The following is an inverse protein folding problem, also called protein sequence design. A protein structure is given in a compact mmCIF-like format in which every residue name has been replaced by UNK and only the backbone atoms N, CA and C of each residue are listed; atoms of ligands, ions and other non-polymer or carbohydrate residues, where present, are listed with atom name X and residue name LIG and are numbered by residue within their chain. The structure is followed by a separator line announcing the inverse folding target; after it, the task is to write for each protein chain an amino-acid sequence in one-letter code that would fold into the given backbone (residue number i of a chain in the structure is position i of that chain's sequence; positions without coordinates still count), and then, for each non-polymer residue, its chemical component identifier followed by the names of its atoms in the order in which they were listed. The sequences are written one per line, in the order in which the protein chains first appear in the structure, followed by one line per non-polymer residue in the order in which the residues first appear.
data_IF_726161381584
#
_entry.id   IF_726161381584
#
_cell.length_a   1.000
_cell.length_b   1.000
_cell.length_c   1.000
_cell.angle_alpha   90.00
_cell.angle_beta   90.00
_cell.angle_gamma   90.00
#
_symmetry.space_group_name_H-M   'P 1'
#
loop_
_entity.id
_entity.type
_entity.pdbx_description
1 polymer ?
#
# COMPACT_ATOMS: atom_id res chain seq x y z
N UNK A 1 0.73 15.15 -22.12
CA UNK A 1 1.98 14.30 -21.67
C UNK A 1 1.54 12.98 -21.28
N UNK A 2 1.49 11.54 -21.85
CA UNK A 2 1.40 10.25 -21.05
C UNK A 2 2.29 10.13 -20.24
N UNK A 3 1.90 9.74 -18.84
CA UNK A 3 2.65 9.43 -17.53
C UNK A 3 2.72 7.76 -18.30
N UNK A 4 4.68 7.80 -18.13
CA UNK A 4 5.29 7.30 -18.37
C UNK A 4 4.96 5.45 -17.06
N UNK A 5 4.88 4.32 -17.48
CA UNK A 5 4.72 3.43 -16.39
C UNK A 5 5.95 2.94 -16.19
N UNK A 6 6.03 2.13 -15.06
CA UNK A 6 7.31 1.88 -14.65
C UNK A 6 7.89 0.90 -15.00
N UNK A 7 7.36 0.36 -16.10
CA UNK A 7 8.20 -0.54 -16.77
C UNK A 7 9.19 0.84 -18.16
N UNK A 8 8.20 1.31 -18.42
CA UNK A 8 8.82 2.42 -19.35
C UNK A 8 9.90 3.53 -19.15
N UNK A 9 10.01 3.44 -17.70
CA UNK A 9 10.96 4.05 -16.94
C UNK A 9 12.59 3.11 -16.59
N UNK A 10 11.87 2.12 -16.60
CA UNK A 10 13.18 0.78 -16.23
C UNK A 10 13.68 1.31 -17.61
N UNK A 11 13.08 1.25 -18.94
CA UNK A 11 13.89 1.16 -20.09
C UNK A 11 14.35 2.38 -20.54
N UNK A 12 13.92 3.44 -20.20
CA UNK A 12 14.10 4.89 -20.21
C UNK A 12 15.41 5.17 -19.51
N UNK A 13 15.82 4.48 -18.53
CA UNK A 13 17.30 4.62 -17.54
C UNK A 13 18.04 3.24 -17.95
N UNK A 14 17.74 2.59 -19.20
CA UNK A 14 18.44 1.31 -19.70
C UNK A 14 18.80 0.43 -18.78
N UNK A 15 18.17 0.31 -17.74
CA UNK A 15 18.08 -0.75 -16.02
C UNK A 15 17.38 -2.07 -17.20
N UNK A 16 16.50 -2.43 -17.87
CA UNK A 16 16.06 -3.09 -18.64
C UNK A 16 15.54 -2.66 -20.20
N UNK A 17 15.63 -3.81 -20.73
CA UNK A 17 15.87 -3.69 -22.46
C UNK A 17 14.39 -3.73 -22.71
N UNK A 18 13.60 -3.09 -23.93
CA UNK A 18 12.34 -3.02 -24.04
C UNK A 18 11.65 -4.74 -24.17
N UNK A 19 12.95 -5.46 -24.95
CA UNK A 19 12.45 -7.02 -25.13
C UNK A 19 12.24 -7.82 -23.78
N UNK A 20 12.85 -7.49 -22.76
CA UNK A 20 12.79 -7.92 -21.41
C UNK A 20 11.49 -7.36 -20.89
N UNK A 21 11.05 -5.91 -20.87
CA UNK A 21 10.00 -5.33 -20.42
C UNK A 21 8.84 -6.27 -20.77
N UNK A 22 9.24 -6.69 -21.97
CA UNK A 22 7.65 -6.70 -23.13
C UNK A 22 7.26 -8.53 -22.61
N UNK A 23 8.24 -9.28 -21.98
CA UNK A 23 8.93 -11.02 -21.64
C UNK A 23 8.31 -10.99 -20.15
N UNK A 24 8.48 -9.46 -19.24
CA UNK A 24 8.13 -9.59 -17.72
C UNK A 24 6.10 -9.80 -17.88
N UNK A 25 5.61 -8.52 -18.70
CA UNK A 25 4.35 -8.14 -18.72
C UNK A 25 3.68 -9.62 -19.49
N UNK A 26 4.39 -10.36 -20.24
CA UNK A 26 3.71 -11.53 -20.58
C UNK A 26 3.75 -12.25 -19.09
N UNK A 27 4.58 -12.56 -18.73
CA UNK A 27 4.70 -13.06 -17.51
C UNK A 27 3.69 -12.92 -16.38
N UNK A 28 3.36 -11.83 -16.73
CA UNK A 28 2.40 -10.90 -15.15
C UNK A 28 1.33 -11.64 -15.55
N UNK A 29 0.54 -11.64 -16.73
CA UNK A 29 -0.10 -12.02 -17.44
C UNK A 29 -0.75 -13.41 -16.84
N UNK A 30 0.43 -14.36 -16.89
CA UNK A 30 0.11 -15.35 -16.51
C UNK A 30 0.44 -15.96 -14.99
N UNK A 31 1.12 -15.23 -14.65
CA UNK A 31 1.78 -15.47 -13.01
C UNK A 31 0.67 -14.24 -12.33
N UNK A 32 -0.70 -14.62 -11.91
CA UNK A 32 -1.80 -13.35 -11.42
C UNK A 32 -1.70 -13.60 -9.90
N UNK A 33 -1.18 -12.22 -9.67
CA UNK A 33 -0.69 -11.62 -8.09
C UNK A 33 0.95 -11.30 -8.01
N UNK A 34 1.95 -11.51 -9.08
CA UNK A 34 2.65 -11.15 -8.58
C UNK A 34 3.16 -9.45 -9.80
N UNK A 35 4.08 -8.93 -8.62
CA UNK A 35 4.01 -7.50 -9.25
C UNK A 35 5.15 -6.99 -10.32
N UNK A 36 5.19 -6.38 -11.07
CA UNK A 36 6.17 -6.53 -12.43
C UNK A 36 7.24 -6.46 -11.77
N UNK A 37 7.73 -5.39 -10.35
CA UNK A 37 9.11 -5.83 -10.42
C UNK A 37 9.61 -7.10 -9.19
N UNK A 38 8.43 -7.48 -9.28
CA UNK A 38 8.62 -8.85 -8.58
C UNK A 38 9.46 -9.80 -10.15
N UNK A 39 8.47 -9.86 -10.84
CA UNK A 39 8.93 -10.78 -11.91
C UNK A 39 10.45 -10.12 -12.47
N UNK A 40 10.40 -9.30 -12.62
CA UNK A 40 11.79 -8.30 -13.29
C UNK A 40 13.06 -9.32 -12.18
N UNK A 41 13.08 -8.73 -10.99
CA UNK A 41 13.53 -9.51 -9.99
C UNK A 41 13.91 -11.26 -10.51
N UNK A 42 13.07 -12.06 -10.64
CA UNK A 42 13.53 -13.45 -10.96
C UNK A 42 13.88 -13.48 -12.26
N UNK A 43 14.14 -12.21 -13.26
CA UNK A 43 14.46 -12.27 -14.57
C UNK A 43 15.91 -12.12 -14.27
N UNK A 44 16.53 -11.69 -13.35
CA UNK A 44 18.07 -11.42 -12.69
C UNK A 44 17.73 -9.73 -12.80
N UNK A 45 17.18 -8.94 -12.82
CA UNK A 45 17.28 -7.66 -12.71
C UNK A 45 17.70 -7.24 -11.00
N UNK A 46 18.83 -6.07 -11.13
CA UNK A 46 18.78 -6.13 -9.61
C UNK A 46 18.24 -5.50 -8.81
N UNK A 47 17.52 -5.58 -7.30
CA UNK A 47 16.13 -5.08 -7.22
C UNK A 47 16.77 -3.82 -6.14
N UNK A 48 18.12 -3.57 -6.26
CA UNK A 48 18.37 -2.09 -6.03
C UNK A 48 17.83 -1.01 -7.32
N UNK A 49 18.32 -1.22 -8.45
CA UNK A 49 17.97 -1.00 -9.34
C UNK A 49 16.26 -0.40 -9.63
N UNK A 50 15.87 -1.85 -9.15
CA UNK A 50 14.01 -1.78 -9.15
C UNK A 50 13.40 -0.34 -8.61
N UNK A 51 14.33 -0.68 -7.12
CA UNK A 51 13.71 0.44 -5.78
C UNK A 51 14.29 1.27 -6.56
N UNK A 52 15.16 1.60 -7.23
CA UNK A 52 15.53 3.50 -7.24
C UNK A 52 15.10 4.02 -8.05
N UNK A 53 14.12 3.36 -8.96
CA UNK A 53 13.14 3.64 -10.03
C UNK A 53 11.75 3.71 -9.48
N UNK A 54 11.16 2.67 -8.22
CA UNK A 54 10.30 3.02 -7.91
C UNK A 54 10.65 4.02 -6.71
N UNK A 55 10.95 4.05 -6.05
CA UNK A 55 11.69 5.25 -4.98
C UNK A 55 11.64 6.69 -5.67
N UNK A 56 11.82 6.92 -7.02
CA UNK A 56 11.96 8.17 -8.02
C UNK A 56 10.62 8.41 -8.39
N UNK A 57 9.71 7.14 -9.00
CA UNK A 57 8.52 7.19 -9.37
C UNK A 57 7.10 7.34 -8.37
N UNK A 58 7.49 6.34 -7.70
CA UNK A 58 5.97 6.08 -6.17
C UNK A 58 6.71 6.92 -4.98
N UNK A 59 7.41 7.49 -5.09
CA UNK A 59 8.00 8.20 -3.85
C UNK A 59 7.05 9.52 -3.79
N UNK A 60 6.24 9.62 -4.57
CA UNK A 60 6.06 11.44 -4.81
C UNK A 60 4.29 11.76 -5.21
N UNK A 61 3.86 10.59 -5.05
CA UNK A 61 2.27 10.01 -5.69
C UNK A 61 1.35 9.92 -4.47
N UNK A 62 0.88 10.54 -3.22
CA UNK A 62 0.21 10.71 -2.10
C UNK A 62 -1.13 10.04 -2.90
N UNK A 63 -2.05 9.31 -2.15
CA UNK A 63 -2.96 8.62 -2.32
C UNK A 63 -4.08 9.19 -2.88
N UNK A 64 -4.29 10.57 -2.44
CA UNK A 64 -4.89 11.59 -2.91
C UNK A 64 -4.72 11.92 -4.68
N UNK A 65 -3.73 12.04 -4.95
CA UNK A 65 -3.58 12.53 -6.45
C UNK A 65 -3.75 10.79 -7.29
N UNK A 66 -3.19 9.86 -6.59
CA UNK A 66 -3.60 8.85 -7.38
C UNK A 66 -5.20 8.53 -7.34
N UNK A 67 -6.21 8.86 -6.87
CA UNK A 67 -7.89 9.13 -6.76
C UNK A 67 -8.00 10.34 -8.09
N UNK A 68 -7.26 11.15 -7.92
CA UNK A 68 -7.25 12.38 -8.62
C UNK A 68 -7.57 11.52 -10.19
N UNK A 69 -5.87 11.33 -10.05
CA UNK A 69 -5.87 10.65 -11.31
C UNK A 69 -6.48 9.40 -12.22
N UNK A 70 -7.15 8.73 -11.44
CA UNK A 70 -8.39 7.08 -11.26
C UNK A 70 -9.61 8.14 -11.42
N UNK A 71 -9.49 9.60 -11.69
CA UNK A 71 -11.15 10.53 -12.00
C UNK A 71 -12.19 9.89 -10.98
N UNK A 72 -11.66 9.63 -9.31
CA UNK A 72 -12.58 9.21 -8.47
C UNK A 72 -12.47 10.30 -7.43
N UNK A 73 -12.06 11.21 -7.55
CA UNK A 73 -12.24 12.35 -7.46
C UNK A 73 -11.61 13.28 -8.04
N UNK A 74 -11.95 14.89 -7.51
CA UNK A 74 -11.27 16.15 -8.56
C UNK A 74 -10.44 16.38 -7.39
N UNK A 75 -9.42 18.00 -7.68
CA UNK A 75 -8.40 18.44 -7.14
C UNK A 75 -8.87 19.46 -6.00
N UNK A 76 -10.33 20.22 -6.15
CA UNK A 76 -10.92 20.51 -5.12
C UNK A 76 -11.93 20.00 -3.91
N UNK A 77 -11.95 18.44 -4.14
CA UNK A 77 -12.27 17.54 -3.05
C UNK A 77 -10.90 17.10 -2.60
N UNK A 78 -9.96 16.42 -2.98
CA UNK A 78 -8.59 16.38 -2.23
C UNK A 78 -8.20 17.70 -1.39
N UNK A 79 -8.43 18.87 -1.69
CA UNK A 79 -8.00 20.11 -0.78
C UNK A 79 -8.56 19.85 -0.03
N UNK A 80 -9.62 20.14 -0.04
CA UNK A 80 -10.70 20.27 1.03
C UNK A 80 -10.89 18.73 2.30
N UNK A 81 -11.05 17.98 1.73
CA UNK A 81 -10.28 16.50 2.64
C UNK A 81 -8.53 16.87 3.16
N UNK A 82 -7.62 17.75 2.54
CA UNK A 82 -6.74 17.89 3.05
C UNK A 82 -6.80 18.65 4.70
N UNK A 83 -7.23 19.96 3.79
CA UNK A 83 -7.79 21.06 5.26
C UNK A 83 -8.18 20.57 6.34
N UNK A 84 -9.13 19.77 6.17
CA UNK A 84 -9.92 19.05 7.38
C UNK A 84 -8.86 18.19 7.64
N UNK A 85 -7.61 17.19 6.79
CA UNK A 85 -7.22 16.51 7.88
C UNK A 85 -6.21 17.03 8.92
N UNK A 86 -5.58 18.74 7.86
CA UNK A 86 -4.92 19.32 8.64
C UNK A 86 -5.33 20.06 10.22
N UNK A 87 -6.73 19.85 10.08
CA UNK A 87 -7.13 21.07 11.11
C UNK A 87 -7.54 19.76 11.94
N UNK A 88 -7.68 18.41 12.00
CA UNK A 88 -7.78 17.42 12.49
C UNK A 88 -6.46 17.00 13.19
N UNK A 89 -5.55 17.37 12.41
CA UNK A 89 -4.22 16.56 13.45
C UNK A 89 -3.69 17.69 14.18
N UNK A 90 -3.99 19.32 14.04
CA UNK A 90 -3.88 20.21 14.93
C UNK A 90 -4.43 19.93 16.45
N UNK A 91 -5.78 19.47 16.39
CA UNK A 91 -6.15 18.72 17.63
C UNK A 91 -6.12 17.27 18.32
N UNK A 92 -5.07 16.85 17.72
CA UNK A 92 -4.69 15.58 18.36
C UNK A 92 -4.91 14.24 17.34
N UNK A 93 -6.13 14.46 16.49
CA UNK A 93 -6.89 13.51 15.81
C UNK A 93 -5.85 13.03 14.58
N UNK A 94 -5.77 12.03 14.35
CA UNK A 94 -5.25 11.51 13.18
C UNK A 94 -6.21 10.84 12.06
N UNK A 95 -6.62 11.31 11.08
CA UNK A 95 -7.43 10.56 10.36
C UNK A 95 -6.73 9.92 8.95
N UNK A 96 -7.23 8.76 8.27
CA UNK A 96 -6.44 8.64 6.73
C UNK A 96 -7.39 9.35 5.55
N UNK A 97 -6.80 9.78 4.59
CA UNK A 97 -7.71 10.65 3.79
C UNK A 97 -8.75 9.56 3.18
N UNK A 98 -8.77 8.46 2.97
CA UNK A 98 -9.68 7.58 2.91
C UNK A 98 -10.96 7.79 3.14
N UNK A 99 -10.42 7.82 4.80
CA UNK A 99 -12.18 8.48 5.83
C UNK A 99 -12.33 9.28 5.29
N UNK A 100 -11.86 10.19 5.42
CA UNK A 100 -12.16 11.91 5.62
C UNK A 100 -13.12 11.67 4.15
N UNK A 101 -12.90 11.50 2.79
CA UNK A 101 -13.00 11.59 1.64
C UNK A 101 -14.07 10.87 1.35
N UNK A 102 -14.52 9.93 2.25
CA UNK A 102 -15.69 8.94 2.74
C UNK A 102 -16.76 9.89 3.08
N UNK A 103 -16.10 10.49 4.39
CA UNK A 103 -17.51 11.45 5.47
C UNK A 103 -17.51 12.39 4.54
N UNK A 104 -16.94 13.30 3.68
CA UNK A 104 -17.45 14.25 3.05
C UNK A 104 -17.80 13.72 1.90
N UNK A 105 -18.38 12.67 1.42
CA UNK A 105 -19.61 12.08 0.51
C UNK A 105 -18.81 11.80 -0.68
N UNK A 106 -17.56 12.47 -0.91
CA UNK A 106 -16.82 12.56 -2.29
C UNK A 106 -16.20 10.85 -2.99
N UNK A 107 -16.44 9.98 -2.07
CA UNK A 107 -16.24 8.30 -2.48
C UNK A 107 -16.79 7.89 -1.69
N UNK A 108 -17.26 6.75 -2.25
CA UNK A 108 -17.61 5.42 -1.25
C UNK A 108 -16.95 4.76 -0.79
N UNK A 109 -16.91 3.59 0.27
CA UNK A 109 -16.06 2.98 0.80
C UNK A 109 -15.57 1.78 0.10
N UNK A 110 -16.33 1.02 -0.42
CA UNK A 110 -16.33 0.60 -1.98
C UNK A 110 -15.22 0.98 -3.42
N UNK A 111 -15.86 2.17 -3.37
CA UNK A 111 -15.49 2.92 -4.76
C UNK A 111 -13.84 3.03 -4.01
N UNK A 112 -13.15 3.44 -3.13
CA UNK A 112 -11.97 3.72 -2.52
C UNK A 112 -11.31 2.70 -2.56
N UNK A 113 -11.60 1.52 -2.21
CA UNK A 113 -11.03 0.24 -2.08
C UNK A 113 -10.91 -0.46 -3.65
N UNK A 114 -12.35 -0.22 -4.51
CA UNK A 114 -11.98 -0.64 -5.92
C UNK A 114 -10.39 -0.06 -6.74
N UNK A 115 -10.64 1.24 -6.76
CA UNK A 115 -9.48 2.14 -7.28
C UNK A 115 -8.13 2.17 -6.73
N UNK A 116 -7.89 1.82 -5.88
CA UNK A 116 -6.29 1.47 -4.73
C UNK A 116 -6.39 0.06 -5.40
N UNK A 117 -7.03 -1.07 -5.63
CA UNK A 117 -7.13 -2.41 -5.98
C UNK A 117 -6.69 -2.24 -7.62
N UNK A 118 -7.63 -1.62 -8.33
CA UNK A 118 -6.50 -1.66 -9.33
C UNK A 118 -5.54 -1.05 -9.69
N UNK A 119 -5.30 -0.01 -8.84
CA UNK A 119 -3.89 1.13 -8.92
C UNK A 119 -2.78 -0.25 -8.45
N UNK A 120 -2.83 -0.39 -7.33
CA UNK A 120 -1.84 -1.24 -7.09
C UNK A 120 -1.31 -2.96 -7.14
N UNK A 121 -2.55 -3.25 -8.34
CA UNK A 121 -2.82 -4.73 -8.32
C UNK A 121 -2.94 -5.59 -7.18
N UNK A 122 -3.41 -5.34 -6.05
CA UNK A 122 -3.65 -5.89 -4.94
C UNK A 122 -4.93 -6.42 -4.26
N UNK A 123 -5.93 -7.71 -4.01
CA UNK A 123 -6.77 -7.92 -3.51
C UNK A 123 -7.74 -7.17 -2.20
N UNK A 124 -8.53 -6.94 -2.55
CA UNK A 124 -9.37 -6.23 -1.24
C UNK A 124 -9.72 -7.88 0.02
N UNK A 125 -9.41 -7.71 0.67
CA UNK A 125 -9.74 -8.50 2.52
C UNK A 125 -11.00 -7.71 2.98
N UNK A 126 -11.78 -8.48 3.39
CA UNK A 126 -12.88 -7.95 4.71
C UNK A 126 -12.41 -8.67 5.83
N UNK A 127 -12.41 -7.84 6.85
CA UNK A 127 -11.77 -7.84 8.25
C UNK A 127 -13.51 -8.03 9.09
N UNK A 128 -14.25 -8.41 8.63
CA UNK A 128 -15.34 -9.01 9.72
C UNK A 128 -14.95 -10.27 10.08
N UNK A 129 -15.31 -10.15 11.50
CA UNK A 129 -15.19 -11.05 12.35
C UNK A 129 -13.51 -11.49 12.70
N UNK A 130 -12.44 -10.17 12.20
CA UNK A 130 -11.29 -10.78 12.23
C UNK A 130 -11.12 -9.87 13.76
N UNK A 131 -10.13 -10.88 14.57
CA UNK A 131 -9.57 -10.49 15.57
C UNK A 131 -7.97 -10.60 16.02
N UNK A 132 -7.57 -8.82 15.85
CA UNK A 132 -5.96 -9.16 16.05
C UNK A 132 -5.66 -9.27 17.33
N UNK A 133 -4.80 -10.27 17.48
CA UNK A 133 -3.61 -10.61 18.79
C UNK A 133 -2.36 -9.43 18.54
N UNK A 134 -2.40 -9.15 19.75
CA UNK A 134 -1.11 -8.23 20.20
C UNK A 134 0.31 -9.03 19.85
N UNK A 135 -0.02 -10.29 19.99
CA UNK A 135 1.51 -11.47 19.64
C UNK A 135 1.55 -11.12 17.81
N UNK A 136 0.60 -11.33 17.35
CA UNK A 136 0.79 -11.24 15.81
C UNK A 136 1.23 -9.63 15.43
N UNK A 137 0.81 -9.04 16.22
CA UNK A 137 1.07 -7.20 16.14
C UNK A 137 2.57 -6.72 15.88
N UNK A 138 3.05 -7.81 17.08
CA UNK A 138 4.63 -7.45 17.34
C UNK A 138 5.11 -8.03 16.08
N UNK A 139 5.21 -8.61 15.44
CA UNK A 139 5.78 -9.06 14.44
C UNK A 139 6.15 -7.44 13.29
N UNK A 140 5.33 -6.58 13.19
CA UNK A 140 5.86 -5.27 12.22
C UNK A 140 6.03 -4.02 13.11
N UNK A 141 5.86 -4.46 14.55
CA UNK A 141 5.77 -3.22 15.69
C UNK A 141 4.45 -2.55 15.31
N UNK A 142 4.08 -2.82 16.76
CA UNK A 142 2.34 -1.80 17.28
C UNK A 142 2.68 -0.51 16.76
N UNK A 143 3.50 0.31 17.28
CA UNK A 143 3.62 1.82 16.69
C UNK A 143 3.65 1.86 15.07
N UNK A 144 4.40 1.30 14.10
CA UNK A 144 4.68 1.46 12.98
C UNK A 144 3.83 1.03 12.35
N UNK A 145 2.62 -0.17 12.60
CA UNK A 145 1.53 -0.63 11.93
C UNK A 145 -0.05 0.46 12.45
N UNK A 146 -0.26 1.07 13.77
CA UNK A 146 -0.99 2.34 13.24
C UNK A 146 -0.61 3.54 13.22
N UNK A 147 0.55 3.88 13.02
CA UNK A 147 0.87 5.05 12.14
C UNK A 147 0.68 4.77 10.35
N UNK A 148 0.72 3.88 10.02
CA UNK A 148 1.01 2.82 8.66
C UNK A 148 -0.51 2.81 8.38
N UNK A 149 -1.45 2.48 9.35
CA UNK A 149 -2.63 1.42 9.19
C UNK A 149 -2.42 0.09 8.45
N UNK A 150 -2.12 -0.49 9.07
CA UNK A 150 -0.91 -2.00 8.82
C UNK A 150 -1.59 -3.01 9.91
N UNK A 151 -2.15 -4.07 9.38
CA UNK A 151 -2.90 -4.87 10.33
C UNK A 151 -2.15 -5.88 9.69
N UNK A 152 -1.41 -7.25 10.97
CA UNK A 152 -1.17 -8.47 10.20
C UNK A 152 -2.01 -9.17 10.04
N UNK A 153 -2.41 -10.11 9.21
CA UNK A 153 -3.51 -10.71 8.90
C UNK A 153 -3.17 -13.04 9.60
N UNK A 154 -2.04 -12.97 9.14
CA UNK A 154 -1.22 -13.85 8.60
C UNK A 154 0.02 -14.33 9.28
N UNK A 155 0.78 -14.99 10.05
CA UNK A 155 2.23 -14.64 10.04
C UNK A 155 2.69 -16.16 10.69
N UNK A 156 3.36 -17.14 9.51
CA UNK A 156 3.88 -18.10 9.63
C UNK A 156 4.95 -18.48 9.40
N UNK A 157 5.86 -19.53 9.12
CA UNK A 157 7.28 -19.74 9.08
C UNK A 157 8.03 -19.04 7.66
N UNK A 158 6.81 -19.43 6.54
CA UNK A 158 6.86 -19.52 5.43
C UNK A 158 6.43 -18.05 4.30
N UNK A 159 5.44 -17.33 5.40
CA UNK A 159 4.95 -16.54 4.58
C UNK A 159 3.98 -15.41 5.58
N UNK A 160 3.89 -13.93 5.42
CA UNK A 160 3.27 -13.34 6.20
C UNK A 160 2.24 -12.25 5.06
N UNK A 161 1.03 -12.58 5.78
CA UNK A 161 0.07 -11.57 4.99
C UNK A 161 -0.14 -10.09 5.98
N UNK A 162 -0.66 -9.30 4.98
CA UNK A 162 -0.74 -8.06 5.76
C UNK A 162 -2.16 -7.26 4.76
N UNK A 163 -2.59 -6.48 5.50
CA UNK A 163 -3.61 -5.48 4.97
C UNK A 163 -2.80 -3.76 5.12
N UNK A 164 -3.47 -3.66 4.37
CA UNK A 164 -3.08 -2.07 4.36
C UNK A 164 -4.08 -1.33 3.84
N UNK A 165 -4.61 -0.01 4.70
CA UNK A 165 -5.68 1.32 4.53
C UNK A 165 -4.88 1.89 3.11
N UNK A 166 -3.89 2.31 3.41
CA UNK A 166 -3.13 3.41 2.40
C UNK A 166 -2.11 2.63 2.12
N UNK A 167 -1.96 2.24 0.98
CA UNK A 167 -0.67 1.48 0.72
C UNK A 167 0.18 1.97 0.15
N UNK A 168 1.80 2.07 0.07
CA UNK A 168 2.72 2.93 -0.74
C UNK A 168 3.62 2.09 -0.90
N UNK A 169 4.41 2.01 -2.09
CA UNK A 169 5.13 1.49 -2.72
C UNK A 169 6.48 1.18 -1.39
N UNK A 170 6.76 2.51 -0.76
CA UNK A 170 7.81 2.79 0.17
C UNK A 170 7.31 1.59 1.48
N UNK A 171 6.28 1.94 1.77
CA UNK A 171 5.64 0.92 2.96
C UNK A 171 6.01 -0.56 2.22
N UNK A 172 5.20 -1.17 1.53
CA UNK A 172 5.20 -2.01 1.20
C UNK A 172 7.29 -2.93 1.17
N UNK A 173 7.84 -2.17 0.47
CA UNK A 173 9.33 -2.17 -0.06
C UNK A 173 9.97 -2.01 1.37
N UNK A 174 9.47 -1.64 2.52
CA UNK A 174 10.00 -1.53 3.91
C UNK A 174 9.89 -3.04 4.81
N UNK A 175 8.36 -3.12 4.58
CA UNK A 175 8.03 -4.06 4.96
C UNK A 175 8.57 -5.56 4.64
N UNK A 176 8.74 -5.67 3.09
CA UNK A 176 9.38 -6.99 2.43
C UNK A 176 10.71 -6.88 3.25
N UNK A 177 11.70 -5.68 2.83
CA UNK A 177 13.30 -5.59 3.50
C UNK A 177 13.11 -6.11 4.73
N UNK A 178 12.37 -5.48 6.11
CA UNK A 178 12.36 -5.91 7.19
C UNK A 178 12.24 -7.86 7.37
N UNK A 179 11.64 -8.50 6.83
CA UNK A 179 11.43 -9.67 6.90
C UNK A 179 12.68 -10.42 6.78
N UNK A 180 12.59 -12.06 6.83
CA UNK A 180 14.03 -13.06 7.18
C UNK A 180 13.98 -13.13 5.05
N UNK A 181 15.39 -13.86 5.28
CA UNK A 181 15.28 -14.03 3.92
C UNK A 181 14.58 -15.64 3.40
N UNK A 182 13.77 -15.44 2.73
CA UNK A 182 12.98 -16.69 1.99
C UNK A 182 11.50 -16.58 2.49
N UNK A 183 11.28 -15.68 3.32
CA UNK A 183 9.62 -15.14 3.90
C UNK A 183 9.02 -14.36 2.91
N UNK A 184 8.22 -15.17 2.02
CA UNK A 184 6.95 -14.33 1.47
C UNK A 184 6.27 -13.47 1.89
N UNK A 185 5.81 -11.88 1.52
CA UNK A 185 4.74 -11.44 1.87
C UNK A 185 3.50 -11.56 0.48
N UNK A 186 2.76 -11.44 1.12
CA UNK A 186 1.18 -11.05 0.44
C UNK A 186 0.53 -9.68 0.94
N UNK A 187 0.27 -8.75 -0.03
CA UNK A 187 -0.30 -7.85 0.72
C UNK A 187 -2.03 -7.66 0.27
N UNK A 188 -2.73 -6.86 1.26
CA UNK A 188 -4.30 -7.20 0.45
C UNK A 188 -4.42 -5.75 1.18
N UNK A 189 -5.18 -5.18 0.64
CA UNK A 189 -6.45 -4.03 0.92
C UNK A 189 -7.51 -4.09 1.81
N UNK A 190 -7.77 -3.43 2.77
CA UNK A 190 -8.97 -3.34 3.48
C UNK A 190 -9.21 -2.13 4.11
N UNK A 191 -10.71 -1.95 4.49
CA UNK A 191 -11.07 -0.84 4.64
C UNK A 191 -10.37 -0.01 5.45
N UNK A 192 -10.39 1.00 5.74
CA UNK A 192 -9.66 2.53 6.41
C UNK A 192 -10.38 2.52 8.06
N UNK A 193 -11.80 2.04 7.70
CA UNK A 193 -12.43 1.74 9.31
C UNK A 193 -11.84 0.74 9.83
N UNK A 194 -12.25 -0.27 9.15
CA UNK A 194 -11.91 -1.76 9.58
C UNK A 194 -10.49 -1.84 10.10
N UNK A 195 -9.74 -1.39 9.54
CA UNK A 195 -8.36 -1.44 10.05
C UNK A 195 -7.91 -1.26 11.24
N UNK A 196 -8.90 0.36 11.33
CA UNK A 196 -8.72 1.52 12.54
C UNK A 196 -9.35 0.67 13.98
N UNK A 197 -10.68 0.16 13.67
CA UNK A 197 -10.99 -0.43 14.70
C UNK A 197 -10.58 -1.90 15.13
N UNK A 198 -9.90 -2.71 14.31
CA UNK A 198 -9.07 -3.99 15.02
C UNK A 198 -7.63 -3.34 15.48
N UNK A 199 -6.98 -2.29 14.55
CA UNK A 199 -6.07 -1.86 15.76
C UNK A 199 -6.44 -0.83 17.14
N UNK A 200 -7.91 -0.40 17.75
CA UNK A 200 -8.20 -0.07 18.72
C UNK A 200 -8.45 -1.03 19.59
N UNK A 201 -8.65 -2.11 19.15
CA UNK A 201 -9.46 -3.46 19.80
C UNK A 201 -7.56 -4.24 20.64
N UNK A 202 -6.50 -3.74 19.83
CA UNK A 202 -5.33 -4.05 20.76
C UNK A 202 -5.01 -3.26 21.62
N UNK A 203 -4.17 -3.69 22.72
CA UNK A 203 -4.50 -3.54 24.00
C UNK A 203 -3.37 -2.09 24.02
N UNK A 204 -3.60 -0.91 24.64
CA UNK A 204 -2.70 0.26 24.26
C UNK A 204 -1.69 -0.12 24.76
N UNK A 205 -0.60 0.67 23.91
CA UNK A 205 0.61 0.21 24.34
C UNK A 205 1.12 0.81 25.71
N UNK A 206 1.38 0.19 26.68
CA UNK A 206 1.21 0.69 27.99
C UNK A 206 2.73 1.43 28.21
N UNK A 207 2.43 2.55 28.73
CA UNK A 207 3.52 3.63 28.65
C UNK A 207 4.63 3.35 29.58
N UNK A 208 5.70 2.35 29.19
CA UNK A 208 6.55 2.09 30.31
C UNK A 208 7.44 3.96 30.55
N UNK A 209 7.29 4.18 31.71
CA UNK A 209 7.77 5.14 32.30
C UNK A 209 9.22 5.12 31.90
#
# INVERSE_FOLDING_TARGET
MEEKTLGQILVDKNIITQTELDVALERQKLEKGKYLGQILFEMGVPQEDINKVLDSFYKRKPIGQILIDLKVINPQQLEEALEKQKYLRKIGIRKPIGILLAELGYVSRKGYLQALSKFFNMPIVSLDGFHPTTALQKVVGQRYAQKNMILVLENNTSMMKLALAEPTFYTMNDLQKALPIGKRVEFYLADPHEIQNCLKELAPLSRTQ
#
